data_IF_797066049066
#
_entry.id   IF_797066049066
#
_cell.length_a   1.000
_cell.length_b   1.000
_cell.length_c   1.000
_cell.angle_alpha   90.00
_cell.angle_beta   90.00
_cell.angle_gamma   90.00
#
_symmetry.space_group_name_H-M   'P 1'
#
loop_
_entity.id
_entity.type
_entity.pdbx_description
1 polymer ?
#
# COMPACT_ATOMS: atom_id res chain seq x y z
N UNK A 1 -5.06 -5.23 2.04
CA UNK A 1 -6.16 -5.79 3.19
C UNK A 1 -7.48 -5.33 2.35
N UNK A 2 -8.74 -5.72 2.25
CA UNK A 2 -9.88 -5.03 2.46
C UNK A 2 -11.00 -5.52 3.38
N UNK A 3 -11.58 -4.63 3.79
CA UNK A 3 -12.88 -4.50 4.50
C UNK A 3 -13.90 -4.75 4.79
N UNK A 4 -15.23 -5.37 5.71
CA UNK A 4 -16.16 -5.04 5.16
C UNK A 4 -16.65 -4.64 6.23
N UNK A 5 -18.47 -3.80 6.48
CA UNK A 5 -18.47 -2.66 7.34
C UNK A 5 -19.69 -3.76 7.59
N UNK A 6 -20.03 -3.33 9.19
CA UNK A 6 -21.21 -4.18 10.15
C UNK A 6 -21.64 -2.55 10.73
N UNK A 7 -23.29 -2.82 10.25
CA UNK A 7 -23.83 -1.78 11.01
C UNK A 7 -25.12 -2.06 11.55
N UNK A 8 -25.73 -1.38 12.61
CA UNK A 8 -27.29 -1.39 12.62
C UNK A 8 -28.14 -0.34 12.40
N UNK A 9 -28.79 -0.86 11.11
CA UNK A 9 -29.74 0.28 10.57
C UNK A 9 -30.66 0.52 11.35
N UNK A 10 -31.40 1.31 11.35
CA UNK A 10 -32.62 1.90 11.84
C UNK A 10 -33.58 3.08 10.69
N UNK A 11 -34.57 2.26 10.82
CA UNK A 11 -35.11 3.20 9.86
C UNK A 11 -36.21 4.42 10.40
N UNK A 12 -36.55 5.32 9.78
CA UNK A 12 -37.59 6.86 9.96
C UNK A 12 -38.76 5.58 11.37
N UNK A 13 -39.08 4.68 10.77
CA UNK A 13 -40.15 4.28 11.95
C UNK A 13 -39.97 3.77 12.90
N UNK A 14 -38.43 3.32 13.44
CA UNK A 14 -38.11 2.79 14.25
C UNK A 14 -37.26 1.18 14.36
N UNK A 15 -37.46 0.76 12.79
CA UNK A 15 -37.31 -0.58 12.81
C UNK A 15 -35.83 -0.65 12.45
N UNK A 16 -35.56 -2.13 13.00
CA UNK A 16 -34.07 -2.35 13.22
C UNK A 16 -33.39 -3.43 12.74
N UNK A 17 -32.61 -3.73 11.93
CA UNK A 17 -31.70 -4.45 11.50
C UNK A 17 -30.50 -4.73 11.19
N UNK A 18 -29.52 -5.20 11.57
CA UNK A 18 -27.89 -5.87 11.20
C UNK A 18 -27.90 -5.85 9.48
N UNK A 19 -27.06 -4.73 8.70
CA UNK A 19 -26.76 -4.93 7.31
C UNK A 19 -25.31 -4.87 7.30
N UNK A 20 -24.64 -5.63 6.44
CA UNK A 20 -23.04 -5.83 5.75
C UNK A 20 -22.67 -5.69 4.58
N UNK A 21 -21.19 -5.29 4.45
CA UNK A 21 -21.23 -4.77 3.00
C UNK A 21 -20.57 -6.02 2.31
N UNK A 22 -20.10 -6.33 1.14
CA UNK A 22 -19.27 -6.87 0.24
C UNK A 22 -17.43 -6.01 1.19
N UNK A 23 -16.38 -6.90 0.89
CA UNK A 23 -15.31 -6.67 1.08
C UNK A 23 -14.67 -5.43 0.05
N UNK A 24 -14.00 -4.33 0.54
CA UNK A 24 -13.66 -2.94 -0.18
C UNK A 24 -12.12 -2.76 0.16
N UNK A 25 -11.87 -2.07 -0.58
CA UNK A 25 -10.34 -1.22 0.32
C UNK A 25 -11.20 -0.04 1.15
N UNK A 26 -9.82 0.18 1.70
CA UNK A 26 -9.90 1.24 3.26
C UNK A 26 -10.50 2.24 2.44
N UNK A 27 -10.24 2.82 1.59
CA UNK A 27 -10.85 4.73 0.99
C UNK A 27 -12.26 4.27 0.89
N UNK A 28 -12.74 3.17 -0.07
CA UNK A 28 -14.16 3.06 -0.14
C UNK A 28 -14.88 2.89 1.37
N UNK A 29 -14.11 2.09 1.85
CA UNK A 29 -15.05 1.80 3.30
C UNK A 29 -15.36 2.90 4.13
N UNK A 30 -13.94 3.41 4.22
CA UNK A 30 -14.30 5.14 4.53
C UNK A 30 -15.19 6.13 4.47
N UNK A 31 -15.52 5.80 3.04
CA UNK A 31 -16.13 6.44 1.64
C UNK A 31 -17.74 6.36 2.49
N UNK A 32 -18.12 4.64 2.33
CA UNK A 32 -19.36 4.52 2.39
C UNK A 32 -19.88 4.80 4.24
N UNK A 33 -19.27 4.79 5.35
CA UNK A 33 -19.11 4.80 6.53
C UNK A 33 -19.53 6.57 6.50
N UNK A 34 -18.66 7.09 6.20
CA UNK A 34 -19.47 8.70 6.25
C UNK A 34 -20.69 9.00 5.61
N UNK A 35 -20.49 8.69 4.16
CA UNK A 35 -22.15 8.37 3.50
C UNK A 35 -23.15 7.68 4.49
N UNK A 36 -23.33 6.99 5.09
CA UNK A 36 -24.22 5.91 6.18
C UNK A 36 -24.13 6.87 7.27
N UNK A 37 -23.60 7.06 7.61
CA UNK A 37 -23.42 8.26 9.31
C UNK A 37 -24.21 9.40 8.86
N UNK A 38 -24.36 10.18 7.72
CA UNK A 38 -24.93 11.40 7.75
C UNK A 38 -26.64 10.75 7.09
N UNK A 39 -26.79 9.82 6.76
CA UNK A 39 -28.36 9.71 6.21
C UNK A 39 -28.39 9.41 7.81
N UNK A 40 -28.16 9.94 9.04
CA UNK A 40 -29.04 9.42 10.36
C UNK A 40 -29.19 8.24 10.86
N UNK A 41 -29.28 7.22 10.15
CA UNK A 41 -29.70 6.27 10.01
C UNK A 41 -28.84 4.63 11.06
N UNK A 42 -27.79 5.15 11.02
CA UNK A 42 -26.80 3.95 11.53
C UNK A 42 -26.53 4.32 13.03
N UNK A 43 -27.25 3.30 14.03
CA UNK A 43 -27.02 3.10 15.28
C UNK A 43 -25.51 2.61 15.79
N UNK A 44 -24.85 1.89 15.20
CA UNK A 44 -23.50 1.94 15.55
C UNK A 44 -22.83 1.18 14.36
N UNK A 45 -21.81 1.19 14.26
CA UNK A 45 -20.88 0.99 12.90
C UNK A 45 -19.29 0.41 13.63
N UNK A 46 -19.39 -0.80 12.92
CA UNK A 46 -18.11 -1.88 12.75
C UNK A 46 -17.37 -1.92 11.79
N UNK A 47 -16.28 -2.18 11.51
CA UNK A 47 -15.30 -2.98 10.81
C UNK A 47 -14.71 -3.98 10.70
N UNK A 48 -14.70 -5.06 9.85
CA UNK A 48 -14.24 -6.08 10.15
C UNK A 48 -13.25 -6.33 8.65
N UNK A 49 -11.61 -6.48 9.09
CA UNK A 49 -10.96 -7.20 7.75
C UNK A 49 -11.22 -8.46 7.09
N UNK A 50 -10.14 -9.01 6.42
CA UNK A 50 -9.87 -10.34 5.98
C UNK A 50 -9.78 -11.78 6.92
N UNK A 51 -9.44 -11.19 8.43
CA UNK A 51 -9.20 -11.94 9.46
C UNK A 51 -9.95 -12.03 10.27
N UNK A 52 -11.46 -11.12 9.95
CA UNK A 52 -12.44 -11.13 10.65
C UNK A 52 -12.31 -10.43 12.18
N UNK A 53 -10.68 -9.63 12.12
CA UNK A 53 -10.11 -8.43 13.72
C UNK A 53 -11.63 -7.11 13.49
N UNK A 54 -12.00 -7.05 14.29
CA UNK A 54 -12.98 -6.10 14.46
C UNK A 54 -12.06 -4.61 14.17
N UNK A 55 -12.59 -3.32 13.89
CA UNK A 55 -11.65 -2.05 13.81
C UNK A 55 -12.53 -1.45 14.31
N UNK A 56 -12.58 0.12 14.79
CA UNK A 56 -13.45 1.16 14.93
C UNK A 56 -13.29 2.21 13.87
N UNK A 57 -14.31 3.55 13.43
CA UNK A 57 -14.06 4.44 12.89
C UNK A 57 -12.73 5.09 12.80
N UNK A 58 -12.33 5.26 14.29
CA UNK A 58 -11.16 5.82 14.13
C UNK A 58 -10.02 5.09 13.88
N UNK A 59 -9.76 3.52 13.99
CA UNK A 59 -8.27 2.77 13.60
C UNK A 59 -8.27 2.80 12.37
N UNK A 60 -9.28 2.83 11.82
CA UNK A 60 -9.41 2.72 10.32
C UNK A 60 -9.11 3.95 9.36
N UNK A 61 -9.55 4.78 10.10
CA UNK A 61 -9.02 6.63 9.80
C UNK A 61 -7.50 7.01 10.47
N UNK A 62 -6.85 6.23 11.07
CA UNK A 62 -5.64 6.21 11.53
C UNK A 62 -4.90 5.45 10.51
N UNK A 63 -5.19 4.27 10.10
CA UNK A 63 -4.79 3.19 8.91
C UNK A 63 -4.69 3.65 7.84
N UNK A 64 -6.05 3.95 7.44
CA UNK A 64 -5.93 4.89 5.99
C UNK A 64 -5.21 6.04 5.96
N UNK A 65 -4.35 6.75 6.80
CA UNK A 65 -3.48 7.70 6.53
C UNK A 65 -1.96 7.22 6.84
N UNK A 66 -1.81 5.92 7.70
CA UNK A 66 -0.65 5.72 7.72
C UNK A 66 -0.07 4.73 6.02
N UNK A 67 -1.38 3.67 5.75
CA UNK A 67 -1.62 3.58 3.99
C UNK A 67 -1.22 4.50 3.10
N UNK A 68 -1.74 5.70 3.33
CA UNK A 68 -1.49 6.45 2.49
C UNK A 68 0.20 6.77 2.01
N UNK A 69 0.60 7.09 3.34
CA UNK A 69 2.25 7.52 3.74
C UNK A 69 3.08 6.11 3.07
N UNK A 70 2.64 5.66 2.86
CA UNK A 70 3.35 3.57 2.49
C UNK A 70 3.55 3.71 0.69
N UNK A 71 4.59 3.39 0.78
CA UNK A 71 4.76 3.27 -0.73
C UNK A 71 4.11 1.92 -1.26
N UNK A 72 3.13 1.72 -2.18
CA UNK A 72 2.25 0.84 -2.95
C UNK A 72 2.70 0.79 -4.28
N UNK A 73 2.37 -0.12 -4.79
CA UNK A 73 2.46 -0.51 -6.48
C UNK A 73 3.80 -0.66 -6.64
N UNK A 74 4.72 -1.14 -6.18
CA UNK A 74 6.21 -0.82 -6.38
C UNK A 74 6.71 -1.78 -7.67
N UNK A 75 7.23 -1.22 -8.42
CA UNK A 75 7.94 -1.48 -9.91
C UNK A 75 9.34 -1.22 -9.80
N UNK A 76 10.22 -2.37 -9.85
CA UNK A 76 11.48 -2.07 -9.64
C UNK A 76 12.07 -2.47 -11.48
N UNK A 77 12.65 -1.64 -11.62
CA UNK A 77 13.64 -2.25 -12.96
C UNK A 77 14.97 -1.81 -12.60
N UNK A 78 15.78 -2.91 -12.96
CA UNK A 78 17.03 -2.89 -12.31
C UNK A 78 17.97 -3.85 -13.47
N UNK A 79 19.53 -2.80 -13.66
CA UNK A 79 20.23 -3.11 -14.53
C UNK A 79 21.94 -3.09 -14.22
N UNK A 80 22.93 -4.01 -14.32
CA UNK A 80 23.92 -4.02 -13.83
C UNK A 80 25.26 -4.48 -14.74
N UNK A 81 26.15 -3.88 -15.06
CA UNK A 81 27.14 -4.35 -15.33
C UNK A 81 28.39 -4.36 -15.13
N UNK A 82 28.91 -5.08 -15.33
CA UNK A 82 30.46 -5.36 -15.13
C UNK A 82 31.93 -5.04 -16.62
N UNK A 83 32.62 -4.54 -16.08
CA UNK A 83 33.71 -4.25 -17.14
C UNK A 83 34.91 -5.25 -16.83
N UNK A 84 35.34 -6.29 -17.71
CA UNK A 84 36.20 -7.13 -17.67
C UNK A 84 37.47 -7.00 -17.57
N UNK A 85 37.54 -5.87 -18.54
CA UNK A 85 38.94 -4.86 -18.54
C UNK A 85 39.28 -3.99 -17.30
N UNK A 86 38.39 -3.33 -17.16
CA UNK A 86 38.80 -2.42 -16.21
C UNK A 86 38.33 -2.97 -14.76
N UNK A 87 37.63 -4.24 -14.42
CA UNK A 87 36.99 -5.21 -13.18
C UNK A 87 36.30 -4.01 -12.45
N UNK A 88 35.35 -3.31 -13.53
CA UNK A 88 34.35 -2.22 -12.48
C UNK A 88 32.94 -2.65 -12.42
N UNK A 89 32.18 -2.25 -11.62
CA UNK A 89 30.38 -2.76 -12.05
C UNK A 89 30.09 -1.46 -11.62
N UNK A 90 29.22 -1.39 -12.59
CA UNK A 90 28.05 -0.13 -12.60
C UNK A 90 26.64 -0.81 -12.34
N UNK A 91 25.84 0.05 -11.53
CA UNK A 91 24.35 -0.09 -11.71
C UNK A 91 23.91 0.97 -11.56
N UNK A 92 22.14 0.22 -12.35
CA UNK A 92 21.20 1.43 -12.41
C UNK A 92 20.15 0.87 -11.84
N UNK A 93 19.13 1.92 -11.25
CA UNK A 93 17.77 1.17 -10.93
C UNK A 93 16.40 2.55 -10.94
N UNK A 94 15.52 2.35 -11.71
CA UNK A 94 14.36 2.90 -11.80
C UNK A 94 12.81 2.21 -11.01
N UNK A 95 13.01 2.40 -10.00
CA UNK A 95 11.54 2.12 -9.52
C UNK A 95 10.66 3.07 -9.17
N UNK A 96 9.21 2.75 -9.43
CA UNK A 96 7.89 3.52 -9.39
C UNK A 96 7.26 2.99 -8.09
N UNK A 97 6.88 3.82 -7.16
CA UNK A 97 5.28 3.69 -6.62
C UNK A 97 4.58 4.14 -6.60
N UNK A 98 3.70 4.25 -5.65
CA UNK A 98 2.22 5.13 -5.38
C UNK A 98 2.16 5.82 -3.69
N UNK A 99 2.16 6.82 -3.69
CA UNK A 99 1.90 7.29 -2.23
C UNK A 99 0.51 7.66 -2.49
N UNK A 100 -0.77 7.33 -1.69
CA UNK A 100 -1.86 7.84 -2.11
C UNK A 100 -2.22 7.56 -3.27
N UNK A 101 -2.55 9.17 -4.25
CA UNK A 101 -3.23 8.72 -5.50
C UNK A 101 -1.93 9.35 -6.05
N UNK A 102 -0.81 9.95 -6.00
CA UNK A 102 0.46 10.50 -6.79
C UNK A 102 1.08 9.44 -7.07
N UNK A 103 1.54 9.76 -8.28
CA UNK A 103 2.58 8.31 -8.81
C UNK A 103 4.06 8.80 -8.51
N UNK A 104 5.28 8.46 -7.80
CA UNK A 104 6.41 8.53 -8.14
C UNK A 104 7.45 7.68 -8.33
N UNK A 105 8.61 8.11 -9.15
CA UNK A 105 9.88 7.65 -9.44
C UNK A 105 11.10 7.76 -9.25
N UNK A 106 11.93 6.99 -8.90
CA UNK A 106 13.05 7.12 -8.74
C UNK A 106 13.84 6.50 -9.47
N UNK A 107 15.31 7.50 -9.95
CA UNK A 107 16.43 6.80 -10.85
C UNK A 107 17.71 6.99 -9.78
N UNK A 108 18.24 5.61 -10.03
CA UNK A 108 19.74 6.20 -9.23
C UNK A 108 20.63 5.12 -10.02
N UNK A 109 21.84 5.86 -10.04
CA UNK A 109 23.04 4.69 -10.41
C UNK A 109 23.91 4.75 -9.51
N UNK A 110 24.79 3.86 -9.27
CA UNK A 110 26.14 3.78 -8.64
C UNK A 110 26.80 3.12 -9.41
N UNK A 111 28.12 3.45 -8.83
CA UNK A 111 29.35 2.62 -8.82
C UNK A 111 29.59 1.58 -7.78
N UNK A 112 30.13 0.18 -7.77
CA UNK A 112 30.38 -0.25 -7.09
C UNK A 112 31.49 -1.11 -7.15
N UNK A 113 32.29 -1.23 -6.19
CA UNK A 113 33.21 -2.52 -5.64
C UNK A 113 33.09 -3.63 -5.44
N UNK A 114 34.32 -4.49 -4.92
CA UNK A 114 34.11 -5.77 -4.96
C UNK A 114 33.71 -6.96 -5.72
N UNK A 115 32.77 -6.53 -7.01
CA UNK A 115 32.38 -7.25 -7.71
C UNK A 115 33.31 -7.99 -8.73
N UNK A 116 33.04 -9.06 -8.82
CA UNK A 116 34.04 -10.06 -9.95
C UNK A 116 33.66 -10.46 -10.86
N UNK A 117 31.85 -10.49 -11.47
CA UNK A 117 31.20 -10.61 -12.79
C UNK A 117 30.29 -10.04 -12.85
N UNK A 118 29.58 -10.64 -13.94
CA UNK A 118 28.32 -9.48 -14.33
C UNK A 118 26.68 -9.92 -13.52
N UNK A 119 26.55 -11.68 -13.23
CA UNK A 119 25.63 -11.70 -12.48
C UNK A 119 25.80 -11.22 -11.07
N UNK A 120 26.33 -11.17 -10.79
CA UNK A 120 26.73 -9.97 -8.98
C UNK A 120 26.56 -8.74 -8.85
N UNK A 121 26.91 -8.36 -10.48
CA UNK A 121 26.87 -6.64 -10.62
C UNK A 121 24.97 -6.38 -10.58
N UNK A 122 24.41 -7.42 -11.63
CA UNK A 122 22.67 -7.69 -11.56
C UNK A 122 22.74 -7.95 -10.25
N UNK A 123 23.04 -8.63 -9.68
CA UNK A 123 22.36 -9.12 -8.42
C UNK A 123 22.44 -8.12 -7.06
N UNK A 124 23.81 -7.10 -7.39
CA UNK A 124 23.79 -6.25 -6.56
C UNK A 124 22.88 -4.69 -6.98
N UNK A 125 22.42 -4.76 -8.23
CA UNK A 125 21.49 -3.68 -8.97
C UNK A 125 19.99 -3.72 -8.29
N UNK A 126 19.70 -5.11 -8.35
CA UNK A 126 18.11 -5.77 -7.49
C UNK A 126 18.62 -5.06 -5.88
N UNK A 127 19.59 -5.61 -5.19
CA UNK A 127 19.55 -5.11 -3.84
C UNK A 127 19.56 -3.74 -3.43
N UNK A 128 20.61 -2.92 -4.40
CA UNK A 128 20.11 -1.19 -4.30
C UNK A 128 19.07 -1.08 -4.64
N UNK A 129 18.22 -1.63 -5.82
CA UNK A 129 16.58 -1.17 -5.71
C UNK A 129 15.92 -1.68 -4.60
N UNK A 130 16.01 -2.66 -4.41
CA UNK A 130 15.31 -3.12 -2.69
C UNK A 130 15.46 -1.84 -1.65
N UNK A 131 16.19 -1.56 -1.45
CA UNK A 131 17.05 -0.38 -0.17
C UNK A 131 16.20 0.54 -0.51
N UNK A 132 15.88 1.09 -1.63
CA UNK A 132 15.29 2.34 -2.10
C UNK A 132 14.24 2.86 -1.39
N UNK A 133 13.97 2.54 -1.21
CA UNK A 133 12.18 2.78 -0.53
C UNK A 133 12.30 2.85 1.39
N UNK A 134 13.17 2.10 1.60
CA UNK A 134 13.69 1.75 3.12
C UNK A 134 14.19 3.33 3.54
#
# INVERSE_FOLDING_TARGET
MKYKIHWLYKTKSGLQTELTTDYMNIEDVLQFAEDFEKTGRVKELSFYDEMDAEWSLKEMKKLSKQVEEEPQEILVYFDGGYDVQTKEAGVGICVYYKKGNTKYRIRRNAYIEGIYDNNEAEYASLLHGMNILE
#
